data_IF_357938687316
#
_entry.id   IF_357938687316
#
_cell.length_a   1.000
_cell.length_b   1.000
_cell.length_c   1.000
_cell.angle_alpha   90.00
_cell.angle_beta   90.00
_cell.angle_gamma   90.00
#
_symmetry.space_group_name_H-M   'P 1'
#
loop_
_entity.id
_entity.type
_entity.pdbx_description
1 polymer ?
#
# COMPACT_ATOMS: atom_id res chain seq x y z
N UNK A 1 18.28 -2.37 17.95
CA UNK A 1 17.06 -2.38 18.26
C UNK A 1 16.28 -3.97 17.75
N UNK A 2 15.36 -3.81 18.46
CA UNK A 2 14.01 -4.84 18.22
C UNK A 2 13.42 -3.92 17.59
N UNK A 3 12.74 -4.99 16.19
CA UNK A 3 12.18 -3.80 15.36
C UNK A 3 10.26 -4.91 15.64
N UNK A 4 9.06 -4.39 15.72
CA UNK A 4 8.18 -4.34 15.66
C UNK A 4 6.49 -4.08 14.44
N UNK A 5 6.19 -5.05 13.70
CA UNK A 5 5.24 -4.81 13.56
C UNK A 5 3.84 -4.14 14.18
N UNK A 6 3.44 -3.01 13.89
CA UNK A 6 2.43 -2.57 14.74
C UNK A 6 1.23 -2.60 14.52
N UNK A 7 0.71 -2.37 12.80
CA UNK A 7 -0.39 -2.77 11.64
C UNK A 7 0.09 -2.88 10.45
N UNK A 8 -0.69 -3.62 9.75
CA UNK A 8 -0.22 -4.20 7.76
C UNK A 8 -1.79 -3.34 7.53
N UNK A 9 -1.63 -2.43 6.95
CA UNK A 9 -3.11 -1.87 6.20
C UNK A 9 -3.03 -2.12 4.90
N UNK A 10 -3.81 -2.92 4.27
CA UNK A 10 -4.25 -3.05 2.86
C UNK A 10 -4.68 -1.75 2.31
N UNK A 11 -4.54 -0.61 1.34
CA UNK A 11 -5.20 0.49 1.19
C UNK A 11 -5.59 0.61 -0.68
N UNK A 12 -5.90 1.52 -0.90
CA UNK A 12 -6.71 1.66 -2.04
C UNK A 12 -5.73 2.66 -2.76
N UNK A 13 -4.47 3.04 -2.31
CA UNK A 13 -3.29 3.88 -3.02
C UNK A 13 -2.53 3.33 -3.70
N UNK A 14 -1.61 4.31 -4.49
CA UNK A 14 -0.81 3.90 -5.66
C UNK A 14 0.33 4.82 -5.24
N UNK A 15 1.18 4.32 -5.24
CA UNK A 15 2.89 4.93 -6.35
C UNK A 15 3.13 4.65 -7.44
N UNK A 16 4.23 5.07 -7.69
CA UNK A 16 5.17 5.32 -8.91
C UNK A 16 4.86 5.97 -9.99
N UNK A 17 4.82 5.92 -11.24
CA UNK A 17 4.08 6.70 -12.20
C UNK A 17 2.79 6.24 -12.93
N UNK A 18 2.05 7.07 -13.62
CA UNK A 18 0.90 6.82 -14.46
C UNK A 18 0.88 5.60 -15.06
N UNK A 19 1.73 5.55 -15.86
CA UNK A 19 2.24 3.72 -16.54
C UNK A 19 3.00 2.75 -15.79
N UNK A 20 3.12 2.88 -14.81
CA UNK A 20 3.65 1.92 -13.98
C UNK A 20 2.99 1.91 -12.16
N UNK A 21 1.53 2.01 -12.44
CA UNK A 21 0.62 2.31 -10.87
C UNK A 21 1.23 1.11 -9.93
N UNK A 22 1.84 1.47 -9.08
CA UNK A 22 1.98 0.13 -7.74
C UNK A 22 0.87 0.69 -6.29
N UNK A 23 0.25 -0.16 -6.73
CA UNK A 23 -0.70 -0.18 -5.11
C UNK A 23 0.43 -0.34 -4.02
N UNK A 24 -0.06 0.33 -3.09
CA UNK A 24 0.48 0.30 -1.38
C UNK A 24 -0.42 -0.48 -0.57
N UNK A 25 0.67 -1.24 0.04
CA UNK A 25 0.15 -1.45 1.65
C UNK A 25 1.23 -0.74 2.70
N UNK A 26 0.30 -0.18 3.83
CA UNK A 26 1.07 0.50 4.98
C UNK A 26 1.32 -0.40 5.80
N UNK A 27 2.40 0.01 6.34
CA UNK A 27 2.63 -0.79 7.73
C UNK A 27 3.38 0.16 8.62
N UNK A 28 2.85 -0.04 9.61
CA UNK A 28 3.32 0.69 10.84
C UNK A 28 4.17 -0.34 11.98
N UNK A 29 5.54 0.53 11.98
CA UNK A 29 6.43 -0.04 12.86
C UNK A 29 7.22 0.58 13.85
N UNK A 30 7.31 -0.13 14.28
CA UNK A 30 8.73 0.14 15.62
C UNK A 30 9.84 -0.39 15.48
N UNK A 31 11.19 0.58 15.21
CA UNK A 31 12.45 0.36 14.90
C UNK A 31 12.22 0.55 13.43
N UNK A 32 13.70 0.20 12.49
CA UNK A 32 13.74 0.21 11.02
C UNK A 32 14.38 -1.16 10.77
N UNK A 33 14.38 -1.78 9.18
CA UNK A 33 15.14 -2.50 8.71
C UNK A 33 14.34 -2.91 7.17
N UNK A 34 14.62 -3.95 6.82
CA UNK A 34 13.80 -4.35 5.37
C UNK A 34 12.69 -4.91 5.90
N UNK A 35 11.94 -3.97 4.82
CA UNK A 35 10.06 -4.14 5.07
C UNK A 35 10.45 -5.24 3.84
N UNK A 36 9.69 -6.83 3.89
CA UNK A 36 9.30 -7.18 2.35
C UNK A 36 7.96 -7.99 2.63
N UNK A 37 6.87 -7.39 1.74
CA UNK A 37 5.91 -7.83 1.24
C UNK A 37 5.73 -9.26 0.39
N UNK A 38 5.00 -10.45 0.64
CA UNK A 38 4.74 -11.50 -0.59
C UNK A 38 3.68 -11.93 -0.37
N UNK A 39 3.42 -12.81 -1.60
CA UNK A 39 2.21 -12.94 -1.55
C UNK A 39 1.96 -13.85 -2.86
N UNK A 40 0.72 -14.87 -3.31
CA UNK A 40 0.86 -15.11 -4.73
C UNK A 40 0.86 -14.34 -5.60
N UNK A 41 1.95 -13.96 -6.64
CA UNK A 41 1.68 -13.22 -7.66
C UNK A 41 2.23 -11.67 -7.28
N UNK A 42 2.68 -11.57 -5.73
CA UNK A 42 2.68 -9.97 -5.40
C UNK A 42 4.31 -10.53 -4.76
N UNK A 43 4.78 -9.22 -4.96
CA UNK A 43 6.07 -8.57 -4.31
C UNK A 43 6.22 -7.13 -4.15
N UNK A 44 6.39 -6.87 -2.91
CA UNK A 44 7.36 -5.23 -2.64
C UNK A 44 8.32 -5.45 -1.37
N UNK A 45 9.10 -4.57 -1.39
CA UNK A 45 10.05 -4.33 -0.39
C UNK A 45 10.32 -2.89 -0.52
N UNK A 46 10.87 -2.28 0.98
CA UNK A 46 11.46 -0.93 1.51
C UNK A 46 12.38 -0.74 2.38
N UNK A 47 13.41 0.13 2.10
CA UNK A 47 14.43 -0.29 3.48
C UNK A 47 14.03 1.03 4.60
N UNK A 48 14.01 0.80 5.77
CA UNK A 48 13.44 2.30 6.47
C UNK A 48 14.42 1.99 7.47
N UNK A 49 14.98 3.37 7.74
CA UNK A 49 15.48 3.70 8.87
C UNK A 49 14.50 4.84 10.05
N UNK A 50 14.35 3.41 11.11
CA UNK A 50 13.45 4.61 12.07
C UNK A 50 14.14 4.09 13.45
N UNK A 51 13.56 4.85 14.76
CA UNK A 51 14.24 4.38 15.92
C UNK A 51 13.14 4.40 16.25
N UNK A 52 12.37 5.09 15.91
CA UNK A 52 10.96 5.32 16.83
C UNK A 52 10.15 4.62 15.97
N UNK A 53 8.59 4.85 16.12
CA UNK A 53 7.25 4.76 15.60
C UNK A 53 6.96 5.12 14.36
N UNK A 54 7.36 4.39 13.48
CA UNK A 54 6.88 5.13 11.64
C UNK A 54 6.11 4.62 11.32
N UNK A 55 5.08 4.85 9.61
CA UNK A 55 4.72 4.13 8.72
C UNK A 55 4.82 4.44 7.49
N UNK A 56 5.30 3.24 6.95
CA UNK A 56 5.99 3.14 5.45
C UNK A 56 4.59 2.47 4.66
N UNK A 57 5.04 3.25 3.38
CA UNK A 57 4.22 2.48 2.51
C UNK A 57 5.12 1.41 1.06
N UNK A 58 4.68 0.60 1.47
CA UNK A 58 5.62 -0.35 0.51
C UNK A 58 4.93 -0.60 -1.13
N UNK A 59 5.31 0.17 -2.22
CA UNK A 59 4.78 -0.16 -2.96
C UNK A 59 5.08 -2.10 -3.46
N UNK A 60 3.49 -2.54 -4.56
CA UNK A 60 3.66 -3.74 -4.85
C UNK A 60 3.90 -3.54 -6.15
N UNK A 61 4.51 -4.91 -6.45
CA UNK A 61 4.60 -5.58 -8.08
C UNK A 61 3.35 -6.88 -7.86
N UNK A 62 2.50 -6.49 -8.89
CA UNK A 62 1.46 -7.51 -8.46
C UNK A 62 1.04 -8.20 -9.88
N UNK A 63 0.81 -9.13 -10.30
CA UNK A 63 0.85 -10.14 -11.71
C UNK A 63 0.12 -11.29 -11.63
N UNK A 64 -0.71 -11.20 -12.48
CA UNK A 64 -1.96 -12.43 -12.88
C UNK A 64 -2.99 -12.36 -11.50
N UNK A 65 -3.17 -11.32 -11.49
CA UNK A 65 -4.32 -11.05 -10.59
C UNK A 65 -5.43 -9.90 -11.54
N UNK A 66 -6.50 -9.80 -11.30
CA UNK A 66 -7.60 -8.89 -11.95
C UNK A 66 -7.75 -7.75 -10.62
N UNK A 67 -8.64 -6.74 -10.69
CA UNK A 67 -8.79 -5.74 -10.53
C UNK A 67 -10.12 -6.36 -9.45
N UNK A 68 -10.15 -6.27 -7.98
CA UNK A 68 -11.38 -7.04 -7.55
C UNK A 68 -10.54 -8.15 -6.65
N UNK A 69 -10.07 -8.78 -7.13
CA UNK A 69 -9.33 -10.32 -6.65
C UNK A 69 -9.09 -9.71 -5.52
N UNK A 70 -9.24 -10.89 -3.89
CA UNK A 70 -8.88 -10.68 -2.66
C UNK A 70 -7.09 -11.44 -2.61
N UNK A 71 -5.76 -11.41 -2.26
CA UNK A 71 -4.87 -11.47 -2.04
C UNK A 71 -3.87 -11.59 -0.93
N UNK A 72 -3.22 -12.91 -0.43
CA UNK A 72 -3.15 -13.12 0.99
C UNK A 72 -1.69 -12.55 1.13
N UNK A 73 -1.37 -11.46 2.28
CA UNK A 73 -0.07 -10.76 2.24
C UNK A 73 0.42 -11.31 3.51
N UNK A 74 1.87 -11.54 3.20
CA UNK A 74 2.93 -11.73 4.35
C UNK A 74 3.80 -10.45 4.02
N UNK A 75 3.67 -10.00 5.58
CA UNK A 75 4.89 -8.79 5.57
C UNK A 75 6.26 -9.03 6.35
N UNK A 76 7.19 -9.16 6.11
CA UNK A 76 8.25 -9.85 6.79
C UNK A 76 9.32 -8.71 7.17
N UNK A 77 10.02 -8.28 8.44
CA UNK A 77 11.21 -7.27 8.73
C UNK A 77 11.37 -8.04 9.80
N UNK A 78 13.31 -8.30 9.84
CA UNK A 78 13.62 -9.73 10.52
C UNK A 78 13.23 -10.89 11.19
N UNK A 79 12.72 -11.09 12.57
CA UNK A 79 12.09 -12.12 12.79
C UNK A 79 10.44 -11.69 12.44
N UNK A 80 10.00 -10.66 12.44
CA UNK A 80 8.66 -10.32 12.88
C UNK A 80 7.89 -10.47 11.78
N UNK A 81 6.40 -11.16 11.91
CA UNK A 81 5.85 -11.76 10.76
C UNK A 81 4.21 -10.78 10.57
N UNK A 82 3.60 -9.92 9.98
CA UNK A 82 2.58 -9.08 9.65
C UNK A 82 1.68 -10.28 8.57
N UNK A 83 0.35 -10.12 8.32
CA UNK A 83 -0.78 -10.42 7.63
C UNK A 83 -1.80 -9.84 7.36
N UNK A 84 -1.68 -9.66 5.95
CA UNK A 84 -2.63 -8.60 5.64
C UNK A 84 -3.42 -9.49 4.54
N UNK A 85 -5.11 -8.61 4.09
CA UNK A 85 -5.19 -9.11 2.49
C UNK A 85 -5.34 -8.11 2.03
N UNK A 86 -5.36 -7.83 0.59
CA UNK A 86 -4.91 -7.10 -0.39
C UNK A 86 -6.38 -7.17 -1.70
N UNK A 87 -7.37 -6.54 -1.39
CA UNK A 87 -8.34 -6.67 -2.22
C UNK A 87 -7.48 -5.75 -3.63
N UNK A 88 -7.14 -5.84 -4.96
CA UNK A 88 -6.27 -5.38 -6.01
C UNK A 88 -7.61 -4.13 -6.68
N UNK A 89 -7.08 -2.95 -6.53
CA UNK A 89 -7.69 -1.76 -6.72
C UNK A 89 -7.39 -1.39 -8.53
N UNK A 90 -8.36 -0.60 -8.57
CA UNK A 90 -8.14 -0.03 -10.56
C UNK A 90 -7.30 1.10 -9.91
N UNK A 91 -6.18 1.15 -10.60
CA UNK A 91 -5.32 2.31 -10.94
C UNK A 91 -5.64 3.46 -11.45
N UNK A 92 -5.72 4.52 -11.17
CA UNK A 92 -6.51 5.67 -12.37
C UNK A 92 -7.80 6.08 -12.19
N UNK A 93 -8.35 7.39 -11.37
CA UNK A 93 -9.56 7.64 -11.38
C UNK A 93 -8.95 9.08 -11.73
N UNK A 94 -9.79 9.63 -12.80
CA UNK A 94 -9.36 11.37 -13.63
C UNK A 94 -10.81 11.96 -12.99
N UNK A 95 -10.08 12.69 -12.08
CA UNK A 95 -11.47 13.69 -11.53
C UNK A 95 -11.24 14.95 -12.68
N UNK A 96 -12.05 15.22 -12.98
CA UNK A 96 -12.69 16.06 -13.57
C UNK A 96 -13.51 17.58 -12.70
N UNK A 97 -12.72 18.21 -12.44
CA UNK A 97 -13.13 19.69 -11.56
C UNK A 97 -14.03 20.37 -12.56
N UNK A 98 -15.54 20.38 -12.25
CA UNK A 98 -15.89 21.43 -13.72
C UNK A 98 -16.83 22.27 -12.46
N UNK A 99 -15.86 23.23 -12.52
CA UNK A 99 -16.87 24.87 -12.49
C UNK A 99 -18.31 24.77 -12.55
N UNK A 100 -19.31 25.18 -11.70
CA UNK A 100 -20.37 25.59 -12.24
C UNK A 100 -21.00 26.86 -10.82
N UNK A 101 -21.79 27.94 -11.61
CA UNK A 101 -22.44 28.58 -10.57
C UNK A 101 -24.08 28.11 -10.21
N UNK A 102 -24.87 27.77 -9.29
CA UNK A 102 -26.75 27.46 -9.43
C UNK A 102 -26.78 29.02 -8.79
N UNK A 103 -27.83 29.31 -10.36
CA UNK A 103 -28.86 30.12 -9.70
C UNK A 103 -29.99 29.98 -8.99
N UNK A 104 -30.32 30.97 -7.68
CA UNK A 104 -31.94 30.40 -7.54
C UNK A 104 -33.14 31.10 -8.65
N UNK A 105 -34.29 30.21 -9.20
CA UNK A 105 -34.72 30.99 -9.93
C UNK A 105 -36.21 32.18 -9.38
N UNK A 106 -36.19 33.32 -9.49
CA UNK A 106 -37.48 34.51 -9.05
C UNK A 106 -38.51 33.93 -9.34
#
# INVERSE_FOLDING_TARGET
MAVRIIAVEATDLFAGTEQAPQQVVRVTLEGGGRVVVSGPGVHGEVTVTATEQTTVDVPLSISGASSGAELPLTVHIGSEVGRATLVVAEPGWTMFLVSHFHYDPV
#
